data_IF_089595023827
#
_entry.id   IF_089595023827
#
_cell.length_a   1.000
_cell.length_b   1.000
_cell.length_c   1.000
_cell.angle_alpha   90.00
_cell.angle_beta   90.00
_cell.angle_gamma   90.00
#
_symmetry.space_group_name_H-M   'P 1'
#
loop_
_entity.id
_entity.type
_entity.pdbx_description
1 polymer ?
#
# COMPACT_ATOMS: atom_id res chain seq x y z
N UNK A 1 9.83 2.52 -12.77
CA UNK A 1 8.24 1.74 -12.42
C UNK A 1 7.27 2.59 -11.62
N UNK A 2 6.13 2.77 -12.35
CA UNK A 2 5.17 3.11 -11.76
C UNK A 2 4.22 3.15 -10.90
N UNK A 3 3.40 2.92 -9.60
CA UNK A 3 2.30 1.91 -9.37
C UNK A 3 1.35 2.91 -8.62
N UNK A 4 0.24 3.62 -9.21
CA UNK A 4 -0.29 4.52 -8.59
C UNK A 4 -1.87 4.43 -9.26
N UNK A 5 -2.25 4.83 -7.92
CA UNK A 5 -3.90 4.16 -7.81
C UNK A 5 -4.40 3.23 -8.27
N UNK A 6 -3.80 2.26 -7.22
CA UNK A 6 -4.00 0.55 -7.76
C UNK A 6 -3.90 -0.33 -6.58
N UNK A 7 -2.85 -0.06 -5.43
CA UNK A 7 -2.57 -0.86 -4.61
C UNK A 7 -4.19 -1.06 -3.20
N UNK A 8 -4.95 -0.18 -3.41
CA UNK A 8 -6.38 0.06 -2.48
C UNK A 8 -7.31 -0.90 -3.32
N UNK A 9 -7.09 -1.71 -4.42
CA UNK A 9 -7.96 -2.67 -4.65
C UNK A 9 -7.44 -4.12 -4.64
N UNK A 10 -6.15 -3.95 -3.38
CA UNK A 10 -5.11 -5.22 -2.63
C UNK A 10 -6.32 -5.99 -1.22
N UNK A 11 -6.39 -6.75 -1.12
CA UNK A 11 -6.74 -7.30 0.44
C UNK A 11 -4.85 -7.10 0.87
N UNK A 12 -5.11 -7.06 1.98
CA UNK A 12 -3.88 -6.61 3.43
C UNK A 12 -2.82 -7.90 3.13
N UNK A 13 -3.47 -9.04 3.02
CA UNK A 13 -2.91 -10.69 2.56
C UNK A 13 -1.83 -10.63 1.22
N UNK A 14 -2.04 -9.66 0.12
CA UNK A 14 -1.95 -9.86 -1.01
C UNK A 14 -0.63 -8.76 -1.10
N UNK A 15 -0.47 -7.65 -0.27
CA UNK A 15 0.29 -6.52 0.27
C UNK A 15 1.94 -7.22 -0.36
N UNK A 16 1.92 -7.74 0.90
CA UNK A 16 3.61 -8.04 0.68
C UNK A 16 4.08 -9.06 -0.78
N UNK A 17 2.92 -9.89 -1.51
CA UNK A 17 3.46 -10.96 -2.56
C UNK A 17 3.37 -9.28 -4.03
N UNK A 18 2.43 -8.82 -3.51
CA UNK A 18 2.56 -7.96 -4.46
C UNK A 18 4.11 -6.93 -4.83
N UNK A 19 4.42 -6.57 -3.41
CA UNK A 19 5.55 -5.93 -3.04
C UNK A 19 6.62 -6.47 -3.56
N UNK A 20 6.66 -7.61 -3.63
CA UNK A 20 7.84 -8.73 -3.58
C UNK A 20 7.96 -8.13 -5.51
N UNK A 21 6.72 -8.73 -6.11
CA UNK A 21 6.58 -8.96 -7.46
C UNK A 21 6.96 -7.41 -8.21
N UNK A 22 6.84 -6.40 -7.79
CA UNK A 22 6.97 -4.90 -7.84
C UNK A 22 8.70 -4.49 -7.93
N UNK A 23 9.19 -5.02 -6.55
CA UNK A 23 10.38 -4.98 -6.28
C UNK A 23 11.56 -6.11 -7.72
N UNK A 24 10.93 -6.96 -7.78
CA UNK A 24 11.23 -8.08 -9.14
C UNK A 24 11.29 -7.58 -10.49
N UNK A 25 10.49 -6.50 -10.70
CA UNK A 25 10.22 -5.84 -12.25
C UNK A 25 11.12 -4.80 -12.26
N UNK A 26 11.54 -4.39 -11.41
CA UNK A 26 12.47 -3.17 -11.06
C UNK A 26 13.88 -3.47 -11.42
N UNK A 27 14.68 -3.30 -12.16
CA UNK A 27 16.12 -3.62 -12.31
C UNK A 27 16.62 -3.27 -11.18
N UNK A 28 18.07 -3.61 -10.42
CA UNK A 28 18.86 -3.15 -9.40
C UNK A 28 19.55 -2.07 -9.48
N UNK A 29 18.98 -1.32 -8.60
CA UNK A 29 19.25 0.43 -8.37
C UNK A 29 18.34 1.21 -9.30
N UNK A 30 17.24 0.80 -9.57
CA UNK A 30 16.19 1.29 -10.48
C UNK A 30 15.27 1.88 -9.25
N UNK A 31 14.35 2.57 -9.99
CA UNK A 31 13.28 3.84 -9.02
C UNK A 31 12.37 3.12 -9.29
N UNK A 32 11.39 3.07 -8.06
CA UNK A 32 9.79 2.63 -7.88
C UNK A 32 8.99 3.93 -7.27
N UNK A 33 8.13 4.71 -8.43
CA UNK A 33 7.27 5.76 -7.57
C UNK A 33 6.13 4.62 -7.34
N UNK A 34 5.25 4.53 -6.03
CA UNK A 34 4.12 3.91 -5.48
C UNK A 34 3.28 5.16 -4.91
N UNK A 35 2.16 5.38 -4.99
CA UNK A 35 1.19 5.60 -4.26
C UNK A 35 0.57 4.86 -3.39
N UNK A 36 -0.15 5.51 -1.99
CA UNK A 36 -1.22 4.65 -1.73
C UNK A 36 -2.05 6.18 -0.92
N UNK A 37 -3.50 5.16 -1.43
CA UNK A 37 -5.11 6.35 -1.08
C UNK A 37 -4.77 6.52 0.06
N UNK A 38 -5.48 7.65 0.63
CA UNK A 38 -5.44 8.15 2.33
C UNK A 38 -7.15 8.35 1.74
N UNK A 39 -7.62 7.91 3.06
CA UNK A 39 -8.86 8.65 3.36
C UNK A 39 -8.76 8.96 5.05
N UNK A 40 -10.06 9.89 5.45
CA UNK A 40 -9.90 10.35 6.82
C UNK A 40 -9.89 9.50 7.98
N UNK A 41 -9.51 9.02 9.28
CA UNK A 41 -8.74 7.85 9.81
C UNK A 41 -10.90 7.62 10.54
N UNK A 42 -11.63 8.83 10.59
CA UNK A 42 -13.37 8.69 11.11
C UNK A 42 -13.95 7.89 9.82
N UNK A 43 -13.53 8.39 8.54
CA UNK A 43 -14.20 7.31 7.42
C UNK A 43 -13.47 6.20 7.69
N UNK A 44 -11.88 5.88 7.47
CA UNK A 44 -11.60 4.52 7.56
C UNK A 44 -12.58 3.30 8.86
N UNK A 45 -12.64 3.99 10.44
CA UNK A 45 -13.42 3.77 11.24
C UNK A 45 -14.64 3.16 10.47
N UNK A 46 -15.66 4.13 10.39
CA UNK A 46 -16.55 4.23 10.08
C UNK A 46 -16.97 2.68 9.15
N UNK A 47 -16.25 2.55 8.07
CA UNK A 47 -16.52 1.83 7.10
C UNK A 47 -15.94 0.66 7.55
N UNK A 48 -15.06 0.16 8.77
CA UNK A 48 -14.76 -1.02 9.55
C UNK A 48 -15.72 -1.24 10.19
N UNK A 49 -16.46 -0.18 10.79
CA UNK A 49 -17.81 -0.70 12.08
C UNK A 49 -19.14 -1.09 11.35
N UNK A 50 -19.31 -0.20 9.68
CA UNK A 50 -20.73 -0.47 9.32
C UNK A 50 -20.35 -2.09 8.44
N UNK A 51 -19.39 -2.36 7.93
CA UNK A 51 -19.02 -3.78 7.46
C UNK A 51 -19.10 -4.77 8.30
N UNK A 52 -18.71 -5.06 9.53
CA UNK A 52 -18.80 -5.52 10.98
C UNK A 52 -20.23 -6.11 11.13
N UNK A 53 -20.59 -4.29 11.05
CA UNK A 53 -22.65 -4.55 11.92
C UNK A 53 -23.34 -5.60 10.17
N UNK A 54 -22.60 -5.55 9.14
CA UNK A 54 -23.47 -6.64 8.15
C UNK A 54 -22.73 -7.48 8.29
N UNK A 55 -22.12 -8.30 8.85
CA UNK A 55 -21.53 -9.37 9.33
C UNK A 55 -20.66 -9.86 8.32
N UNK A 56 -20.04 -8.69 7.56
CA UNK A 56 -18.69 -8.80 6.27
C UNK A 56 -17.14 -9.49 7.33
N UNK A 57 -16.65 -10.23 7.14
CA UNK A 57 -15.28 -10.93 7.43
C UNK A 57 -14.28 -9.77 6.98
N UNK A 58 -14.62 -8.61 7.57
CA UNK A 58 -13.56 -7.70 7.17
C UNK A 58 -12.69 -7.62 8.16
N UNK A 59 -11.25 -6.40 7.89
CA UNK A 59 -10.77 -5.97 8.81
C UNK A 59 -10.13 -4.83 8.91
N UNK A 60 -9.57 -3.71 9.92
CA UNK A 60 -9.64 -2.52 9.74
C UNK A 60 -8.61 -2.02 8.68
N UNK A 61 -9.03 -1.13 8.35
CA UNK A 61 -8.73 -0.46 6.78
C UNK A 61 -9.75 -1.03 5.37
N UNK A 62 -10.31 -2.13 5.60
CA UNK A 62 -11.01 -3.04 4.56
C UNK A 62 -12.27 -1.84 4.63
N UNK A 63 -13.16 -1.09 3.53
CA UNK A 63 -14.42 -0.44 2.64
C UNK A 63 -14.76 -1.26 1.87
N UNK A 64 -15.84 -2.76 2.18
CA UNK A 64 -16.33 -3.35 1.09
C UNK A 64 -17.83 -3.03 1.01
N UNK A 65 -18.29 -2.29 1.48
CA UNK A 65 -19.74 -2.21 1.68
C UNK A 65 -20.47 -1.26 0.71
N UNK A 66 -20.18 -0.11 -0.31
CA UNK A 66 -20.70 0.51 -1.35
C UNK A 66 -20.85 1.10 -1.74
N UNK A 67 -19.05 0.52 -2.30
CA UNK A 67 -18.57 1.22 -3.57
C UNK A 67 -17.49 0.33 -4.60
N UNK A 68 -17.70 -0.98 -4.11
CA UNK A 68 -16.37 -2.22 -4.25
C UNK A 68 -15.47 -2.37 -3.29
N UNK A 69 -14.35 -2.92 -3.31
CA UNK A 69 -13.34 -3.10 -2.21
C UNK A 69 -12.52 -2.60 -2.53
N UNK A 70 -12.19 -2.00 -1.24
CA UNK A 70 -10.87 -1.03 -0.73
C UNK A 70 -9.88 -1.44 -0.10
N UNK A 71 -9.22 -1.25 0.13
CA UNK A 71 -8.28 -1.36 1.88
C UNK A 71 -7.26 -0.22 1.86
N UNK A 72 -6.99 0.40 3.00
CA UNK A 72 -6.56 1.73 2.99
C UNK A 72 -6.10 1.62 4.28
N UNK A 73 -4.83 0.43 4.12
CA UNK A 73 -3.58 0.29 5.54
C UNK A 73 -3.00 1.89 6.11
N UNK A 74 -2.65 1.43 7.54
CA UNK A 74 -1.88 2.45 8.48
C UNK A 74 -0.89 2.74 7.36
N UNK A 75 -0.23 4.47 7.34
CA UNK A 75 1.37 4.45 6.85
C UNK A 75 2.12 3.33 7.70
N UNK A 76 2.15 3.30 8.58
CA UNK A 76 2.91 2.23 9.56
C UNK A 76 2.92 0.89 8.85
N UNK A 77 2.00 0.23 8.27
CA UNK A 77 2.03 -0.90 8.15
C UNK A 77 2.80 -0.92 6.72
N UNK A 78 1.87 0.18 5.93
CA UNK A 78 2.74 0.29 4.54
C UNK A 78 4.48 0.66 4.60
N UNK A 79 4.91 1.51 5.57
CA UNK A 79 6.62 1.36 5.43
C UNK A 79 6.69 0.04 6.26
N UNK A 80 6.31 -0.68 6.99
CA UNK A 80 6.74 -1.76 7.43
C UNK A 80 6.75 -3.15 6.34
N UNK A 81 5.82 -3.20 5.05
CA UNK A 81 5.72 -3.53 4.30
C UNK A 81 6.68 -3.50 3.39
N UNK A 82 7.23 -2.16 2.88
CA UNK A 82 8.00 -1.88 2.22
C UNK A 82 9.66 -2.14 2.46
N UNK A 83 9.67 -1.94 3.52
CA UNK A 83 10.95 -2.27 4.58
C UNK A 83 11.27 -3.78 4.34
N UNK A 84 10.12 -4.43 4.84
CA UNK A 84 10.27 -6.21 4.45
C UNK A 84 10.37 -6.59 2.99
N UNK A 85 9.70 -5.61 2.11
CA UNK A 85 10.25 -6.08 0.62
C UNK A 85 11.67 -5.89 0.33
N UNK A 86 12.19 -5.01 1.00
CA UNK A 86 13.51 -4.92 0.87
C UNK A 86 13.71 -3.36 0.10
N UNK A 87 12.75 -2.36 -0.13
CA UNK A 87 12.99 -1.51 -0.94
C UNK A 87 13.47 -0.34 -0.37
N UNK A 88 14.11 0.47 -0.17
CA UNK A 88 14.79 1.73 0.27
C UNK A 88 13.87 2.70 -0.27
N UNK A 89 13.18 3.70 1.19
CA UNK A 89 12.35 4.42 1.21
C UNK A 89 13.55 6.00 0.73
N UNK A 90 13.64 6.74 -0.83
CA UNK A 90 14.25 7.71 -0.82
C UNK A 90 13.54 8.79 -0.68
N UNK A 91 12.43 8.87 -1.11
CA UNK A 91 11.37 10.45 -0.79
C UNK A 91 10.12 9.77 -0.13
N UNK A 92 9.35 10.43 0.47
CA UNK A 92 8.10 10.70 0.65
C UNK A 92 7.34 11.82 1.72
N UNK A 93 6.32 11.64 0.76
CA UNK A 93 5.59 13.05 0.70
C UNK A 93 3.19 12.54 0.90
N UNK A 94 3.17 13.89 1.46
CA UNK A 94 1.93 13.56 1.18
C UNK A 94 1.31 14.24 0.13
N UNK A 95 0.54 14.35 -0.82
CA UNK A 95 -0.40 15.32 -1.66
C UNK A 95 -1.67 14.49 -2.52
N UNK A 96 -2.32 15.60 -2.80
CA UNK A 96 -3.62 15.09 -3.61
C UNK A 96 -4.60 13.94 -2.88
N UNK A 97 -4.39 13.95 -1.44
CA UNK A 97 -5.16 12.70 -1.55
C UNK A 97 -4.27 11.10 -1.20
N UNK A 98 -3.29 11.36 -1.55
CA UNK A 98 -2.02 10.03 -1.61
C UNK A 98 -1.14 10.41 -0.47
N UNK A 99 -0.58 9.20 0.13
CA UNK A 99 0.68 9.03 0.30
C UNK A 99 1.89 9.05 -0.89
N UNK A 100 2.81 9.38 -1.27
CA UNK A 100 3.62 9.05 -2.28
C UNK A 100 4.94 8.60 -1.53
N UNK A 101 5.63 7.33 -2.16
CA UNK A 101 6.90 6.69 -1.96
C UNK A 101 7.52 6.79 -3.54
N UNK A 102 8.89 7.48 -2.97
CA UNK A 102 9.86 7.69 -4.52
C UNK A 102 10.87 6.02 -3.95
N UNK A 103 10.71 4.97 -4.40
CA UNK A 103 11.23 4.08 -3.74
C UNK A 103 13.00 3.78 -4.60
N UNK A 104 13.73 2.99 -4.26
CA UNK A 104 14.51 2.62 -4.48
C UNK A 104 14.55 1.19 -4.38
N UNK A 105 14.83 0.11 -5.36
CA UNK A 105 15.55 -1.40 -5.30
C UNK A 105 16.93 -1.32 -5.37
N UNK A 106 17.47 -1.73 -4.12
CA UNK A 106 19.05 -1.89 -3.96
C UNK A 106 19.97 -2.24 -5.03
N UNK A 107 21.08 -1.97 -5.34
CA UNK A 107 21.87 -2.10 -6.58
C UNK A 107 22.53 -3.35 -6.12
N UNK A 108 22.49 -4.51 -7.15
CA UNK A 108 23.17 -5.60 -6.48
C UNK A 108 24.78 -5.46 -6.04
N UNK A 109 24.95 -6.37 -5.06
CA UNK A 109 25.82 -6.12 -4.98
C UNK A 109 26.74 -7.54 -5.37
N UNK A 110 27.78 -6.63 -6.30
CA UNK A 110 28.87 -7.74 -6.72
C UNK A 110 29.57 -8.33 -5.97
N UNK A 111 29.17 -10.04 -5.89
CA UNK A 111 30.52 -10.94 -5.09
C UNK A 111 31.18 -11.16 -6.02
#
# INVERSE_FOLDING_TARGET
MLCIDALEMLPPEDWPLVLANLRRAVKPGGLLHLTVELIEATERERAFLLGRAQSLPIVPGEYAHHAGYHYYPSLEQVRAWLEAAGLVTLEECTGDGYQHFLLQRPPSSFS
#
